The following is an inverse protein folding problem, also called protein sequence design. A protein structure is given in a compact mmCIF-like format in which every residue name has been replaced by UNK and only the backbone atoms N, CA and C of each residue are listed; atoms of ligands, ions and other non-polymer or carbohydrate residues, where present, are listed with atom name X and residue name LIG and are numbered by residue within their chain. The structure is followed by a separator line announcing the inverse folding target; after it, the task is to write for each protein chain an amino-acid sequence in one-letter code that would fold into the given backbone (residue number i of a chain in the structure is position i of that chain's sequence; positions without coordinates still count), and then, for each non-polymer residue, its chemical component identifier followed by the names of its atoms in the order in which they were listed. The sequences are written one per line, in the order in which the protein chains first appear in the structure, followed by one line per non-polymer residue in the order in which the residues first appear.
data_IF_117650809166
#
_entry.id   IF_117650809166
#
_cell.length_a   1.000
_cell.length_b   1.000
_cell.length_c   1.000
_cell.angle_alpha   90.00
_cell.angle_beta   90.00
_cell.angle_gamma   90.00
#
_symmetry.space_group_name_H-M   'P 1'
#
loop_
_entity.id
_entity.type
_entity.pdbx_description
1 polymer ?
#
# COMPACT_ATOMS: atom_id res chain seq x y z
N UNK A 1 -5.76 13.96 -9.68
CA UNK A 1 -4.81 14.83 -8.94
C UNK A 1 -3.71 13.61 -7.93
N UNK A 2 -3.13 13.07 -8.58
CA UNK A 2 -2.50 12.03 -7.52
C UNK A 2 -1.15 12.52 -6.31
N UNK A 3 -1.32 13.28 -6.04
CA UNK A 3 -1.21 13.73 -4.56
C UNK A 3 -1.34 13.77 -3.02
N UNK A 4 -2.68 12.83 -2.92
CA UNK A 4 -3.07 12.26 -1.55
C UNK A 4 -3.13 10.83 -1.41
N UNK A 5 -2.25 10.44 -0.99
CA UNK A 5 -2.02 8.79 -0.71
C UNK A 5 -1.14 8.12 -1.82
N UNK A 6 -0.12 8.85 -2.12
CA UNK A 6 0.67 8.21 -2.56
C UNK A 6 1.58 6.81 -2.29
N UNK A 7 1.84 5.91 -1.04
CA UNK A 7 1.49 4.82 -0.64
C UNK A 7 0.60 4.09 -1.35
N UNK A 8 -0.66 3.87 -0.84
CA UNK A 8 -1.72 3.36 -1.20
C UNK A 8 -1.91 3.89 -2.67
N UNK A 9 -1.86 4.95 -3.03
CA UNK A 9 -2.59 5.40 -4.70
C UNK A 9 -1.30 4.44 -5.90
N UNK A 10 -0.03 4.54 -5.47
CA UNK A 10 1.05 4.28 -6.50
C UNK A 10 0.75 2.53 -6.52
N UNK A 11 0.70 1.62 -5.64
CA UNK A 11 0.01 0.16 -5.07
C UNK A 11 -1.17 -0.24 -5.93
N UNK A 12 -1.89 1.09 -6.02
CA UNK A 12 -3.20 0.21 -6.58
C UNK A 12 -3.35 0.04 -7.95
N UNK A 13 -2.84 0.78 -8.87
CA UNK A 13 -2.46 1.50 -9.91
C UNK A 13 -1.73 0.58 -10.93
N UNK A 14 -1.62 -0.63 -11.63
CA UNK A 14 -1.16 -1.31 -12.17
C UNK A 14 -0.25 -0.12 -13.16
N UNK A 15 -0.40 0.60 -13.73
CA UNK A 15 0.93 1.01 -14.57
C UNK A 15 1.49 2.20 -14.04
N UNK A 16 1.06 2.54 -12.75
CA UNK A 16 1.91 2.87 -11.83
C UNK A 16 2.96 2.56 -11.69
N UNK A 17 2.84 0.86 -10.87
CA UNK A 17 3.59 0.18 -10.49
C UNK A 17 4.53 -0.26 -11.32
N UNK A 18 4.41 -0.21 -12.50
CA UNK A 18 4.88 -0.79 -13.55
C UNK A 18 6.39 0.08 -14.05
N UNK A 19 5.84 1.26 -14.18
CA UNK A 19 6.71 2.30 -14.58
C UNK A 19 7.67 2.78 -13.12
N UNK A 20 7.23 2.30 -11.79
CA UNK A 20 8.43 2.42 -10.95
C UNK A 20 9.19 0.92 -10.85
N UNK A 21 8.68 0.05 -10.99
CA UNK A 21 9.88 -1.07 -11.24
C UNK A 21 10.69 -1.08 -12.55
N UNK A 22 10.06 -0.62 -13.09
CA UNK A 22 10.95 -0.03 -14.74
C UNK A 22 11.88 0.42 -14.43
N UNK A 23 12.06 1.60 -13.99
CA UNK A 23 12.37 2.37 -13.10
C UNK A 23 13.73 2.26 -12.51
N UNK A 24 12.98 1.42 -11.28
CA UNK A 24 14.00 0.64 -10.29
C UNK A 24 15.36 -0.52 -10.99
N UNK A 25 14.22 -1.06 -12.18
CA UNK A 25 15.22 -2.13 -12.90
C UNK A 25 15.92 -1.68 -13.64
N UNK A 26 16.42 -0.30 -14.01
CA UNK A 26 17.03 0.69 -15.03
C UNK A 26 18.48 0.62 -14.46
N UNK A 27 18.06 0.93 -12.55
CA UNK A 27 19.20 1.44 -11.82
C UNK A 27 19.92 0.51 -11.28
N UNK A 28 19.20 -0.68 -10.66
CA UNK A 28 19.30 -1.81 -9.54
C UNK A 28 19.88 -2.67 -10.10
N UNK A 29 21.04 -3.64 -9.79
CA UNK A 29 21.54 -4.79 -10.87
C UNK A 29 21.32 -6.10 -9.65
N UNK A 30 20.96 -5.59 -8.26
CA UNK A 30 20.50 -6.74 -7.52
C UNK A 30 19.18 -7.35 -7.42
N UNK A 31 18.59 -8.45 -7.09
CA UNK A 31 17.18 -8.41 -7.01
C UNK A 31 16.34 -7.41 -6.44
N UNK A 32 14.98 -7.50 -6.84
CA UNK A 32 14.21 -6.48 -6.18
C UNK A 32 12.56 -7.31 -5.79
N UNK A 33 11.72 -7.01 -4.80
CA UNK A 33 10.83 -6.99 -4.96
C UNK A 33 9.41 -5.75 -4.27
N UNK A 34 8.40 -5.86 -5.25
CA UNK A 34 7.53 -5.47 -4.85
C UNK A 34 6.63 -5.84 -4.39
N UNK A 35 6.54 -4.64 -2.92
CA UNK A 35 5.40 -4.86 -1.68
C UNK A 35 4.11 -4.27 -1.87
N UNK A 36 2.88 -5.39 -2.49
CA UNK A 36 2.09 -5.14 -2.81
C UNK A 36 1.16 -5.27 -1.60
N UNK A 37 -0.01 -4.04 -2.11
CA UNK A 37 -1.43 -3.79 -0.73
C UNK A 37 -2.23 -4.59 -1.15
N UNK A 38 -3.08 -5.52 -0.25
CA UNK A 38 -4.60 -6.05 -0.39
C UNK A 38 -5.43 -5.03 -0.61
N UNK A 39 -5.34 -4.00 -0.49
CA UNK A 39 -6.27 -3.10 -0.59
C UNK A 39 -6.89 -2.96 -2.12
N UNK A 40 -6.81 -3.81 -2.94
CA UNK A 40 -7.27 -3.70 -4.41
C UNK A 40 -8.18 -4.67 -5.22
N UNK A 41 -9.37 -4.32 -6.14
CA UNK A 41 -9.84 -5.33 -6.16
C UNK A 41 -9.37 -6.97 -6.85
N UNK A 42 -8.29 -6.44 -7.37
CA UNK A 42 -7.88 -7.64 -7.83
C UNK A 42 -6.19 -7.37 -7.95
N UNK A 43 -5.98 -8.47 -7.09
CA UNK A 43 -4.30 -8.36 -6.79
C UNK A 43 -3.11 -9.02 -7.69
N UNK A 44 -3.77 -9.73 -8.69
CA UNK A 44 -3.17 -10.47 -9.67
C UNK A 44 -2.24 -9.33 -10.63
N UNK A 45 -3.16 -8.22 -10.99
CA UNK A 45 -3.29 -6.98 -11.98
C UNK A 45 -2.10 -6.86 -11.64
N UNK A 46 -1.88 -6.02 -10.24
CA UNK A 46 -0.68 -5.29 -9.56
C UNK A 46 0.24 -6.21 -9.60
N UNK A 47 0.39 -7.43 -9.05
CA UNK A 47 1.24 -8.75 -9.28
C UNK A 47 2.35 -8.72 -10.87
N UNK A 48 1.29 -8.50 -11.33
CA UNK A 48 1.50 -8.85 -13.50
C UNK A 48 2.72 -7.58 -13.57
N UNK A 49 2.31 -6.19 -13.22
CA UNK A 49 2.37 -5.24 -13.30
C UNK A 49 4.29 -5.03 -13.05
N UNK A 50 4.10 -5.50 -11.52
CA UNK A 50 5.27 -5.71 -11.08
C UNK A 50 6.19 -6.23 -11.93
N UNK A 51 6.18 -7.48 -12.54
CA UNK A 51 6.75 -8.53 -13.03
C UNK A 51 7.06 -8.00 -14.66
N UNK A 52 5.93 -7.66 -15.16
CA UNK A 52 6.08 -6.82 -16.67
C UNK A 52 7.40 -5.29 -16.64
N UNK A 53 6.95 -5.08 -15.20
CA UNK A 53 8.32 -3.88 -14.89
C UNK A 53 9.60 -4.24 -14.96
N UNK A 54 9.74 -5.62 -14.57
CA UNK A 54 11.02 -6.55 -14.50
C UNK A 54 11.41 -6.45 -12.75
N UNK A 55 9.97 -6.63 -12.06
CA UNK A 55 10.44 -6.71 -10.56
C UNK A 55 10.70 -8.22 -10.33
N UNK A 56 11.76 -8.60 -9.71
CA UNK A 56 12.37 -10.36 -9.47
C UNK A 56 11.12 -10.92 -8.90
N UNK A 57 10.19 -10.60 -8.01
CA UNK A 57 9.14 -10.95 -7.49
C UNK A 57 7.78 -9.99 -6.62
N UNK A 58 7.22 -10.33 -5.46
CA UNK A 58 6.41 -9.89 -5.32
C UNK A 58 6.43 -10.16 -3.46
N UNK A 59 6.80 -9.27 -2.63
CA UNK A 59 5.75 -9.29 -1.45
C UNK A 59 4.35 -9.23 -0.72
N UNK A 60 3.54 -10.46 -0.88
CA UNK A 60 1.92 -10.18 -0.87
C UNK A 60 2.21 -10.50 0.61
N UNK A 61 1.28 -10.10 1.89
CA UNK A 61 0.98 -8.26 1.42
C UNK A 61 1.43 -6.94 2.75
N UNK A 62 1.04 -6.04 2.37
CA UNK A 62 0.83 -5.05 3.40
C UNK A 62 -0.43 -5.42 3.82
N UNK A 63 -0.71 -4.46 4.85
CA UNK A 63 -1.57 -4.02 5.79
C UNK A 63 -2.89 -3.93 4.95
N UNK A 64 -3.87 -4.26 6.07
CA UNK A 64 -5.53 -4.07 5.04
C UNK A 64 -5.82 -2.36 5.97
N UNK A 65 -6.87 -1.96 5.08
CA UNK A 65 -6.54 -0.67 5.53
C UNK A 65 -8.21 -0.71 6.52
N UNK A 66 -8.28 -0.12 7.59
CA UNK A 66 -9.58 -0.05 8.70
C UNK A 66 -9.68 0.78 9.23
N UNK A 67 -10.21 0.84 10.43
CA UNK A 67 -10.49 1.68 11.76
C UNK A 67 -10.63 0.61 13.00
N UNK A 68 -9.73 0.59 14.07
CA UNK A 68 -9.54 -0.34 14.35
C UNK A 68 -11.13 -0.25 15.94
N UNK A 69 -11.33 1.12 16.26
CA UNK A 69 -12.46 1.03 17.42
C UNK A 69 -12.64 2.43 17.61
N UNK A 70 -13.65 2.56 18.07
CA UNK A 70 -14.55 3.84 18.90
C UNK A 70 -14.34 3.67 20.22
N UNK A 71 -14.46 4.37 20.89
CA UNK A 71 -14.87 4.32 22.51
C UNK A 71 -16.50 4.76 22.38
N UNK A 72 -16.51 4.11 23.61
CA UNK A 72 -18.33 4.99 24.08
C UNK A 72 -18.70 6.33 23.79
N UNK A 73 -17.48 7.08 24.23
CA UNK A 73 -17.86 8.07 23.82
C UNK A 73 -17.57 9.04 22.43
N UNK A 74 -17.18 8.24 21.62
CA UNK A 74 -17.45 7.93 20.02
C UNK A 74 -15.61 8.54 19.61
N UNK A 75 -15.15 8.79 21.16
CA UNK A 75 -13.55 9.09 20.41
C UNK A 75 -12.74 7.96 19.43
N UNK A 76 -11.64 7.90 19.22
CA UNK A 76 -11.44 6.54 18.46
C UNK A 76 -9.77 6.36 19.21
N UNK A 77 -9.66 5.37 18.84
CA UNK A 77 -8.11 5.10 18.90
C UNK A 77 -7.37 3.56 17.83
N UNK A 78 -6.46 4.73 18.07
CA UNK A 78 -5.30 5.49 18.67
C UNK A 78 -6.10 6.78 18.36
N UNK A 79 -6.39 7.79 19.59
CA UNK A 79 -6.59 9.31 19.45
C UNK A 79 -6.07 10.37 19.91
N UNK A 80 -5.00 10.98 18.16
CA UNK A 80 -4.21 11.70 18.39
C UNK A 80 -4.67 13.21 18.90
N UNK A 81 -4.01 13.88 19.49
CA UNK A 81 -3.65 15.97 20.15
C UNK A 81 -4.67 15.64 21.02
N UNK A 82 -5.06 16.88 20.90
CA UNK A 82 -6.27 17.48 22.06
C UNK A 82 -7.60 17.13 21.92
N UNK A 83 -7.68 17.35 20.16
CA UNK A 83 -8.50 17.43 19.66
C UNK A 83 -9.01 15.62 19.85
N UNK A 84 -8.29 14.59 20.17
CA UNK A 84 -8.52 13.17 19.90
C UNK A 84 -8.54 12.22 18.02
N UNK A 85 -8.00 13.29 17.59
CA UNK A 85 -8.34 12.69 15.95
C UNK A 85 -7.46 11.60 15.79
N UNK A 86 -8.10 10.99 14.60
CA UNK A 86 -7.65 9.48 13.86
C UNK A 86 -7.52 9.76 12.48
N UNK A 87 -7.46 8.97 11.72
CA UNK A 87 -7.13 8.33 10.36
C UNK A 87 -7.10 6.97 10.39
N UNK A 88 -7.97 6.11 9.06
CA UNK A 88 -7.69 5.24 8.55
C UNK A 88 -6.29 4.52 8.62
N UNK A 89 -5.78 3.68 9.53
CA UNK A 89 -4.61 2.74 9.34
C UNK A 89 -4.48 1.46 8.73
N UNK A 90 -3.21 0.71 9.19
CA UNK A 90 -3.37 -0.96 8.56
C UNK A 90 -3.75 -1.51 9.62
N UNK A 91 -4.37 -2.04 9.01
CA UNK A 91 -4.76 -3.91 10.14
C UNK A 91 -3.55 -5.48 10.13
N UNK A 92 -3.17 -5.80 10.77
CA UNK A 92 -1.72 -6.81 10.42
C UNK A 92 -2.34 -7.55 11.96
N UNK A 93 -1.69 -9.30 11.41
CA UNK A 93 -2.23 -10.28 12.71
C UNK A 93 -3.32 -11.18 12.32
N UNK A 94 -3.45 -12.18 13.59
CA UNK A 94 -4.57 -13.23 12.58
C UNK A 94 -5.59 -12.75 13.80
#
# INVERSE_FOLDING_TARGET
MGERGMGLACGQDPVMVMNICRWVRQTAKIPFFAKLTPNVTNIVDIAKAAHEGGADGVTATNTVSGMMGLKADSTPWPGIGKGKRTTYGGVSGK
#
